data_IF_365184025946
#
_entry.id   IF_365184025946
#
_cell.length_a   1.000
_cell.length_b   1.000
_cell.length_c   1.000
_cell.angle_alpha   90.00
_cell.angle_beta   90.00
_cell.angle_gamma   90.00
#
_symmetry.space_group_name_H-M   'P 1'
#
loop_
_entity.id
_entity.type
_entity.pdbx_description
1 polymer ?
#
# COMPACT_ATOMS: atom_id res chain seq x y z
N UNK A 1 5.52 0.29 -23.88
CA UNK A 1 6.58 -0.40 -23.14
C UNK A 1 6.15 -1.96 -23.84
N UNK A 2 7.57 -2.17 -24.64
CA UNK A 2 7.19 -3.21 -25.67
C UNK A 2 6.74 -4.44 -24.58
N UNK A 3 5.93 -5.52 -25.34
CA UNK A 3 6.04 -6.74 -24.70
C UNK A 3 5.56 -6.87 -22.83
N UNK A 4 4.55 -5.41 -22.48
CA UNK A 4 4.44 -5.63 -21.10
C UNK A 4 3.29 -6.52 -20.78
N UNK A 5 3.91 -7.48 -20.00
CA UNK A 5 2.69 -8.08 -19.47
C UNK A 5 1.56 -8.10 -17.89
N UNK A 6 1.82 -7.17 -17.45
CA UNK A 6 1.88 -7.01 -16.14
C UNK A 6 2.07 -5.55 -15.61
N UNK A 7 0.62 -5.34 -14.51
CA UNK A 7 1.11 -3.70 -13.98
C UNK A 7 1.13 -4.77 -12.33
N UNK A 8 2.42 -3.91 -11.89
CA UNK A 8 1.86 -3.98 -10.13
C UNK A 8 2.35 -2.89 -9.14
N UNK A 9 0.84 -2.88 -8.38
CA UNK A 9 0.76 -2.01 -7.78
C UNK A 9 1.41 -1.64 -6.52
N UNK A 10 1.58 -0.97 -6.06
CA UNK A 10 1.56 -0.64 -4.32
C UNK A 10 0.13 -0.31 -4.10
N UNK A 11 -0.36 -0.31 -2.64
CA UNK A 11 -1.87 0.53 -2.02
C UNK A 11 -1.98 1.41 -1.99
N UNK A 12 -1.20 2.07 -0.78
CA UNK A 12 -1.88 2.88 0.41
C UNK A 12 -0.86 4.59 -0.76
N UNK A 13 -1.34 5.32 -1.71
CA UNK A 13 -0.61 6.60 -2.03
C UNK A 13 -0.49 6.03 -3.69
N UNK A 14 -1.33 5.20 -3.94
CA UNK A 14 -1.18 4.80 -5.41
C UNK A 14 -2.67 3.84 -5.76
N UNK A 15 -3.38 3.41 -5.17
CA UNK A 15 -4.96 2.99 -5.71
C UNK A 15 -5.91 3.76 -4.48
N UNK A 16 -6.04 3.99 -3.38
CA UNK A 16 -6.57 4.54 -2.69
C UNK A 16 -5.37 5.50 -1.15
N UNK A 17 -5.95 6.33 -0.90
CA UNK A 17 -5.72 7.18 0.56
C UNK A 17 -6.67 5.99 2.14
N UNK A 18 -5.90 6.02 3.05
CA UNK A 18 -6.22 5.52 4.08
C UNK A 18 -6.02 6.00 5.10
N UNK A 19 -5.66 7.82 4.89
CA UNK A 19 -4.99 8.55 6.13
C UNK A 19 -6.66 8.88 7.23
N UNK A 20 -7.76 9.37 6.59
CA UNK A 20 -8.64 9.39 7.13
C UNK A 20 -8.98 8.43 8.45
N UNK A 21 -9.37 6.74 7.76
CA UNK A 21 -9.31 5.71 8.46
C UNK A 21 -8.52 5.72 9.56
N UNK A 22 -7.27 5.33 9.21
CA UNK A 22 -6.23 5.40 9.86
C UNK A 22 -5.92 5.91 11.13
N UNK A 23 -6.12 7.62 10.81
CA UNK A 23 -6.33 8.18 11.83
C UNK A 23 -7.30 8.28 12.74
N UNK A 24 -8.59 8.20 12.54
CA UNK A 24 -9.85 7.71 13.45
C UNK A 24 -9.16 6.79 14.31
N UNK A 25 -8.86 5.83 13.72
CA UNK A 25 -8.25 4.20 14.23
C UNK A 25 -7.60 4.45 15.43
N UNK A 26 -6.35 4.94 15.30
CA UNK A 26 -5.45 5.37 16.25
C UNK A 26 -6.11 6.41 17.31
N UNK A 27 -7.00 6.86 17.38
CA UNK A 27 -7.97 7.73 18.53
C UNK A 27 -8.96 6.78 18.80
N UNK A 28 -9.30 6.26 18.28
CA UNK A 28 -10.49 5.18 18.86
C UNK A 28 -9.62 4.35 20.15
N UNK A 29 -8.16 4.15 19.67
CA UNK A 29 -7.32 3.16 20.67
C UNK A 29 -6.94 3.84 21.66
N UNK A 30 -6.24 5.44 21.45
CA UNK A 30 -5.85 6.22 22.51
C UNK A 30 -6.71 6.26 23.37
N UNK A 31 -8.06 6.79 22.82
CA UNK A 31 -9.20 6.67 24.06
C UNK A 31 -9.23 5.89 25.23
N UNK A 32 -8.76 4.40 24.57
CA UNK A 32 -8.90 3.30 24.85
C UNK A 32 -7.95 3.10 26.18
N UNK A 33 -6.41 3.70 26.01
CA UNK A 33 -5.33 3.37 26.66
C UNK A 33 -5.02 4.88 27.18
N UNK A 34 -5.01 5.15 28.46
CA UNK A 34 -4.42 6.24 28.95
C UNK A 34 -3.20 6.77 29.21
N UNK A 35 -2.49 5.94 28.96
CA UNK A 35 -1.04 5.39 29.03
C UNK A 35 -0.40 5.82 27.42
N UNK A 36 -1.52 6.22 26.22
CA UNK A 36 -1.18 6.83 25.06
C UNK A 36 -1.25 7.96 25.30
N UNK A 37 -0.22 9.00 25.91
CA UNK A 37 0.05 10.45 26.33
C UNK A 37 -0.14 11.53 25.09
N UNK A 38 0.84 10.66 23.99
CA UNK A 38 1.25 11.45 22.77
C UNK A 38 0.22 11.18 22.02
N UNK A 39 -0.66 12.65 21.40
CA UNK A 39 -1.30 12.26 20.34
C UNK A 39 -0.61 12.36 19.09
N UNK A 40 -1.14 11.71 17.73
CA UNK A 40 -0.88 11.43 16.49
C UNK A 40 -1.04 12.51 15.61
N UNK A 41 -0.69 13.34 14.49
CA UNK A 41 -1.38 14.28 13.67
C UNK A 41 -1.46 13.16 12.60
N UNK A 42 -2.65 13.84 11.94
CA UNK A 42 -2.72 13.14 10.59
C UNK A 42 -1.48 13.26 9.11
N UNK A 43 -0.71 14.27 9.30
CA UNK A 43 0.51 14.48 8.65
C UNK A 43 1.80 13.51 8.98
N UNK A 44 1.35 12.93 10.55
CA UNK A 44 2.19 11.83 11.16
C UNK A 44 1.69 10.72 10.38
N UNK A 45 0.69 9.87 10.07
CA UNK A 45 0.19 8.91 9.71
C UNK A 45 0.28 9.11 8.36
N UNK A 46 0.06 10.41 7.45
CA UNK A 46 1.07 10.36 6.03
C UNK A 46 1.79 9.76 5.56
N UNK A 47 3.26 10.55 6.72
CA UNK A 47 4.53 9.97 6.61
C UNK A 47 4.66 9.08 6.83
N UNK A 48 3.78 7.94 7.87
CA UNK A 48 4.30 6.72 8.29
C UNK A 48 3.39 5.42 6.98
N UNK A 49 2.48 5.65 6.13
CA UNK A 49 2.58 5.00 5.00
C UNK A 49 3.48 4.39 4.26
N UNK A 50 3.12 2.86 4.32
CA UNK A 50 4.23 2.34 3.55
C UNK A 50 5.71 1.99 4.40
N UNK A 51 5.84 2.60 5.33
CA UNK A 51 6.49 2.66 6.55
C UNK A 51 6.46 0.64 7.13
N UNK A 52 7.44 0.26 6.88
CA UNK A 52 7.81 -0.92 7.89
C UNK A 52 6.87 -1.13 9.59
N UNK A 53 6.47 -2.43 9.90
CA UNK A 53 5.65 -2.15 11.19
C UNK A 53 6.48 -1.58 12.02
N UNK A 54 7.52 -2.18 12.82
CA UNK A 54 8.64 -1.71 13.17
C UNK A 54 8.86 -0.57 13.58
N UNK A 55 9.32 0.60 12.57
CA UNK A 55 9.21 1.71 12.32
C UNK A 55 8.28 2.46 12.80
N UNK A 56 6.93 2.19 12.46
CA UNK A 56 5.82 3.02 12.76
C UNK A 56 5.49 2.54 14.57
N UNK A 57 6.00 1.40 15.41
CA UNK A 57 5.91 1.37 16.34
C UNK A 57 6.77 2.04 17.58
N UNK A 58 7.84 2.42 16.86
CA UNK A 58 9.09 3.46 17.31
C UNK A 58 8.79 4.98 17.25
N UNK A 59 7.87 5.12 15.64
CA UNK A 59 7.58 6.59 15.63
C UNK A 59 6.41 6.67 16.42
N UNK A 60 5.42 5.70 16.90
CA UNK A 60 3.88 6.52 17.13
C UNK A 60 4.12 5.61 19.02
N UNK A 61 4.70 4.97 19.51
CA UNK A 61 4.64 4.49 20.81
C UNK A 61 6.06 4.44 21.64
N UNK A 62 7.33 4.70 21.03
CA UNK A 62 8.37 4.46 21.46
C UNK A 62 9.07 5.22 22.38
N UNK A 63 7.84 5.86 23.03
CA UNK A 63 8.29 6.38 24.80
C UNK A 63 7.45 5.58 25.63
N UNK A 64 6.95 4.30 25.18
CA UNK A 64 6.46 3.35 26.39
C UNK A 64 7.50 2.06 25.95
N UNK A 65 6.92 0.84 26.92
CA UNK A 65 7.69 -0.11 27.10
C UNK A 65 7.67 -0.60 25.92
N UNK A 66 8.59 -1.83 25.31
CA UNK A 66 8.26 -2.19 23.79
C UNK A 66 7.52 -3.22 24.01
N UNK A 67 6.84 -4.15 25.06
CA UNK A 67 5.84 -4.89 24.42
C UNK A 67 4.55 -4.29 24.59
N UNK A 68 4.46 -3.36 24.79
CA UNK A 68 3.46 -2.47 25.42
C UNK A 68 3.06 -1.77 23.86
N UNK A 69 4.26 -1.10 23.62
CA UNK A 69 3.96 -0.53 22.35
C UNK A 69 3.64 -1.17 21.09
N UNK A 70 4.03 -2.42 21.32
CA UNK A 70 4.35 -3.50 20.17
C UNK A 70 2.52 -4.36 20.73
N UNK A 71 1.97 -4.19 21.34
CA UNK A 71 0.51 -4.71 21.69
C UNK A 71 -0.20 -3.68 20.75
N UNK A 72 -0.25 -2.39 21.61
CA UNK A 72 -1.44 -0.90 21.19
C UNK A 72 -0.94 -0.97 19.55
N UNK A 73 -0.07 -1.05 18.96
CA UNK A 73 0.20 -0.78 17.34
C UNK A 73 -0.28 -2.40 16.64
N UNK A 74 0.01 -3.57 17.28
CA UNK A 74 -1.28 -4.48 16.75
C UNK A 74 -2.74 -4.23 17.32
N UNK A 75 -2.87 -3.99 18.36
CA UNK A 75 -4.71 -3.58 18.66
C UNK A 75 -4.92 -2.41 17.14
N UNK A 76 -3.94 -1.49 16.59
CA UNK A 76 -4.47 -0.36 15.97
C UNK A 76 -4.75 -0.80 14.57
N UNK A 77 -3.68 -1.62 14.26
CA UNK A 77 -3.78 -2.51 12.82
C UNK A 77 -4.52 -3.29 12.92
N UNK A 78 -4.95 -4.19 13.74
CA UNK A 78 -6.20 -4.73 13.62
C UNK A 78 -7.83 -3.91 13.40
N UNK A 79 -7.01 -3.13 14.39
CA UNK A 79 -8.94 -2.47 14.39
C UNK A 79 -9.08 -1.72 13.16
N UNK A 80 -8.07 -1.05 12.62
CA UNK A 80 -7.98 -0.18 11.29
C UNK A 80 -8.23 -1.38 10.20
N UNK A 81 -8.09 -2.81 9.97
CA UNK A 81 -8.43 -3.82 8.91
C UNK A 81 -9.84 -3.80 9.18
N UNK A 82 -10.58 -4.25 10.46
CA UNK A 82 -11.75 -4.14 10.62
C UNK A 82 -12.64 -2.68 9.84
N UNK A 83 -12.28 -1.50 10.21
CA UNK A 83 -12.52 -0.27 10.11
C UNK A 83 -12.59 -0.22 8.72
N UNK A 84 -11.42 -0.27 7.86
CA UNK A 84 -11.56 -0.36 6.18
C UNK A 84 -12.45 -1.39 5.81
N UNK A 85 -12.70 -2.67 6.23
CA UNK A 85 -13.72 -3.31 5.49
C UNK A 85 -15.40 -2.73 5.80
N UNK A 86 -15.17 -1.73 6.84
CA UNK A 86 -16.52 -1.24 7.24
C UNK A 86 -16.88 -0.23 6.77
N UNK A 87 -15.84 0.27 6.47
CA UNK A 87 -15.77 1.89 5.76
C UNK A 87 -15.16 2.19 4.42
N UNK A 88 -14.03 1.39 3.73
CA UNK A 88 -13.54 1.73 3.05
C UNK A 88 -12.52 2.97 3.20
N UNK A 89 -11.25 3.00 2.07
CA UNK A 89 -10.61 4.14 1.80
C UNK A 89 -11.14 5.05 0.61
N UNK A 90 -10.43 6.15 0.33
CA UNK A 90 -10.86 7.08 -0.64
C UNK A 90 -9.76 6.56 -1.63
N UNK A 91 -10.97 6.44 -2.69
CA UNK A 91 -10.33 6.01 -4.15
C UNK A 91 -9.80 6.80 -4.95
N UNK A 92 -8.46 7.11 -5.44
CA UNK A 92 -8.15 8.13 -5.89
C UNK A 92 -9.03 8.25 -7.58
N UNK A 93 -8.68 9.71 -7.82
CA UNK A 93 -9.91 9.96 -9.41
C UNK A 93 -10.03 9.24 -10.33
N UNK A 94 -11.10 8.23 -10.80
CA UNK A 94 -10.70 7.69 -11.95
C UNK A 94 -10.22 6.16 -11.96
N UNK A 95 -9.83 6.19 -10.50
CA UNK A 95 -9.13 4.30 -10.63
C UNK A 95 -10.18 3.48 -11.24
N UNK A 96 -11.09 3.47 -10.78
CA UNK A 96 -12.00 2.23 -11.22
C UNK A 96 -12.41 1.93 -12.86
N UNK A 97 -12.25 3.25 -13.82
CA UNK A 97 -12.30 2.98 -15.14
C UNK A 97 -10.97 2.59 -15.60
N UNK A 98 -10.14 2.74 -15.35
CA UNK A 98 -8.79 2.86 -15.12
C UNK A 98 -8.20 1.28 -14.92
N UNK A 99 -8.71 0.88 -13.98
CA UNK A 99 -8.27 -0.97 -13.64
C UNK A 99 -9.15 -1.38 -14.78
N UNK A 100 -10.45 -1.17 -15.35
CA UNK A 100 -11.24 -1.84 -16.00
C UNK A 100 -10.57 -1.92 -17.03
N UNK A 101 -10.55 -0.76 -17.49
CA UNK A 101 -9.46 -0.63 -19.09
C UNK A 101 -8.09 -1.53 -18.77
N UNK A 102 -7.15 -1.09 -18.08
CA UNK A 102 -6.04 -2.12 -17.88
C UNK A 102 -5.88 -3.49 -17.38
N UNK A 103 -7.11 -4.24 -17.06
CA UNK A 103 -7.08 -5.57 -16.64
C UNK A 103 -7.74 -6.29 -18.26
N UNK A 104 -8.35 -5.85 -19.25
CA UNK A 104 -8.46 -5.89 -20.85
C UNK A 104 -7.49 -6.68 -21.13
N UNK A 105 -5.98 -5.86 -21.04
CA UNK A 105 -4.50 -6.00 -21.36
C UNK A 105 -3.33 -6.27 -20.81
N UNK A 106 -3.26 -6.58 -19.40
CA UNK A 106 -2.33 -6.47 -18.88
C UNK A 106 -2.80 -7.52 -17.41
N UNK A 107 -2.58 -8.51 -16.67
CA UNK A 107 -2.36 -9.05 -15.56
C UNK A 107 -1.68 -7.97 -14.46
N UNK A 108 -3.26 -7.66 -13.42
CA UNK A 108 -3.09 -6.48 -12.64
C UNK A 108 -2.57 -7.10 -11.09
N UNK A 109 -1.85 -6.95 -10.82
CA UNK A 109 -1.52 -7.36 -9.32
C UNK A 109 -0.69 -6.18 -8.09
N UNK A 110 -1.17 -6.05 -7.15
CA UNK A 110 -0.89 -5.99 -5.75
C UNK A 110 0.12 -6.01 -4.97
N UNK A 111 1.16 -5.47 -4.26
CA UNK A 111 2.00 -5.93 -3.58
C UNK A 111 2.54 -4.73 -2.65
N UNK A 112 2.09 -5.12 -1.13
CA UNK A 112 2.37 -4.22 -0.17
C UNK A 112 2.78 -4.71 1.05
N UNK A 113 3.54 -3.46 1.90
CA UNK A 113 4.15 -3.62 3.26
C UNK A 113 2.64 -3.52 4.30
N UNK A 114 1.44 -3.52 3.85
CA UNK A 114 0.57 -4.02 5.15
C UNK A 114 0.67 -5.12 5.71
N UNK A 115 -0.75 -5.06 6.51
CA UNK A 115 -0.58 -6.33 7.48
C UNK A 115 -1.72 -7.46 6.39
N UNK A 116 -2.20 -8.72 6.86
CA UNK A 116 -2.52 -9.54 5.75
C UNK A 116 -4.12 -8.91 6.03
N UNK A 117 -4.79 -9.13 5.26
CA UNK A 117 -5.96 -8.77 5.60
C UNK A 117 -6.50 -7.36 4.63
N UNK A 118 -5.64 -6.47 4.91
CA UNK A 118 -5.49 -4.88 4.83
C UNK A 118 -6.04 -4.84 2.64
N UNK A 119 -5.17 -5.78 2.02
CA UNK A 119 -5.66 -6.01 0.35
C UNK A 119 -6.61 -6.53 0.11
N UNK A 120 -7.38 -7.27 0.94
CA UNK A 120 -8.25 -7.85 0.88
C UNK A 120 -9.57 -6.89 1.42
N UNK A 121 -9.27 -5.91 2.33
CA UNK A 121 -10.28 -4.77 2.77
C UNK A 121 -10.43 -4.06 1.57
N UNK A 122 -9.66 -3.31 0.56
CA UNK A 122 -9.42 -2.56 -0.82
C UNK A 122 -10.15 -3.36 -1.63
N UNK A 123 -10.06 -4.59 -1.84
CA UNK A 123 -10.47 -5.36 -2.74
C UNK A 123 -11.81 -5.50 -3.00
N UNK A 124 -12.47 -6.08 -1.48
CA UNK A 124 -13.94 -5.94 -1.62
C UNK A 124 -14.73 -4.40 -1.18
N UNK A 125 -13.96 -3.49 -0.53
CA UNK A 125 -14.89 -2.29 -0.65
C UNK A 125 -14.90 -1.55 -1.65
N UNK A 126 -13.99 -1.85 -2.66
CA UNK A 126 -13.88 -0.90 -4.16
C UNK A 126 -14.14 -1.81 -5.06
N UNK A 127 -15.21 -3.08 -4.70
CA UNK A 127 -15.05 -4.11 -5.90
C UNK A 127 -14.76 -3.82 -6.97
N UNK A 128 -13.51 -3.79 -6.99
CA UNK A 128 -12.29 -4.25 -8.18
C UNK A 128 -11.70 -5.15 -7.84
N UNK A 129 -12.11 -6.53 -7.04
CA UNK A 129 -10.84 -7.49 -6.57
C UNK A 129 -11.19 -8.85 -8.31
N UNK A 130 -12.21 -8.55 -8.92
CA UNK A 130 -12.65 -9.39 -10.47
C UNK A 130 -11.09 -8.60 -11.29
N UNK A 131 -11.06 -7.70 -11.13
CA UNK A 131 -9.85 -7.16 -12.01
C UNK A 131 -8.35 -7.53 -11.48
N UNK A 132 -7.86 -8.09 -10.47
CA UNK A 132 -6.73 -8.12 -10.01
C UNK A 132 -6.37 -9.70 -10.13
N UNK A 133 -5.11 -9.97 -10.44
CA UNK A 133 -5.04 -11.56 -10.64
C UNK A 133 -4.54 -12.29 -9.66
N UNK A 134 -3.67 -10.94 -8.82
CA UNK A 134 -3.14 -11.61 -7.86
C UNK A 134 -2.71 -10.60 -6.50
N UNK A 135 -2.61 -11.06 -5.37
CA UNK A 135 -1.83 -10.13 -4.64
C UNK A 135 -0.89 -10.55 -3.62
N UNK A 136 -0.40 -9.82 -2.60
CA UNK A 136 0.64 -10.43 -1.79
C UNK A 136 1.20 -9.01 -0.89
N UNK A 137 1.61 -9.46 0.57
CA UNK A 137 1.80 -8.14 1.66
C UNK A 137 2.82 -8.94 2.38
N UNK A 138 3.88 -8.33 3.09
CA UNK A 138 5.03 -8.43 3.68
C UNK A 138 4.20 -8.99 5.12
N UNK A 139 2.35 -8.41 5.55
CA UNK A 139 2.29 -9.10 6.82
C UNK A 139 2.07 -10.43 6.50
N UNK A 140 1.73 -11.53 5.87
CA UNK A 140 1.55 -12.68 4.91
C UNK A 140 3.00 -13.63 5.00
N UNK A 141 3.86 -12.86 4.25
CA UNK A 141 4.91 -13.61 3.53
C UNK A 141 5.69 -13.52 4.38
N UNK A 142 5.68 -12.69 5.23
CA UNK A 142 7.57 -11.85 5.75
C UNK A 142 8.82 -11.22 5.22
N UNK A 143 8.05 -11.88 3.73
CA UNK A 143 9.51 -11.11 2.89
C UNK A 143 9.70 -9.70 2.62
N UNK A 144 10.37 -9.07 2.40
CA UNK A 144 10.58 -7.79 1.15
C UNK A 144 9.24 -7.31 0.66
N UNK A 145 9.08 -5.81 0.04
CA UNK A 145 8.47 -5.71 -0.81
C UNK A 145 9.46 -6.12 -2.24
N UNK A 146 10.23 -6.24 -2.53
CA UNK A 146 11.10 -6.57 -3.57
C UNK A 146 10.71 -8.39 -3.44
N UNK A 147 10.86 -8.96 -2.78
CA UNK A 147 10.66 -10.32 -3.09
C UNK A 147 9.46 -10.36 -3.24
N UNK A 148 8.66 -10.17 -2.37
CA UNK A 148 7.21 -10.30 -2.81
C UNK A 148 6.15 -10.10 -4.31
N UNK A 149 7.08 -8.75 -5.21
CA UNK A 149 7.22 -8.49 -6.82
C UNK A 149 7.58 -10.02 -6.71
N UNK A 150 9.07 -10.31 -6.90
CA UNK A 150 9.20 -11.64 -7.70
C UNK A 150 8.16 -12.84 -6.98
N UNK A 151 7.75 -13.02 -6.28
CA UNK A 151 7.55 -14.23 -5.74
C UNK A 151 6.08 -14.48 -6.90
N UNK A 152 5.02 -13.08 -6.63
CA UNK A 152 3.69 -13.15 -8.04
C UNK A 152 4.48 -12.77 -9.79
N UNK A 153 5.44 -12.31 -9.71
CA UNK A 153 5.59 -12.50 -10.81
C UNK A 153 5.95 -14.28 -11.61
N UNK A 154 7.19 -15.07 -10.35
CA UNK A 154 7.41 -16.09 -10.83
C UNK A 154 5.76 -17.19 -10.82
N UNK A 155 5.12 -16.66 -9.64
CA UNK A 155 3.49 -17.48 -9.13
C UNK A 155 2.66 -17.53 -10.63
N UNK A 156 2.62 -16.17 -11.32
CA UNK A 156 1.77 -16.20 -12.16
C UNK A 156 2.34 -15.81 -13.62
N UNK A 157 3.58 -16.68 -13.69
CA UNK A 157 4.53 -17.01 -15.21
C UNK A 157 4.70 -15.52 -15.96
N UNK A 158 5.17 -14.41 -15.27
CA UNK A 158 4.85 -12.91 -15.40
C UNK A 158 6.76 -12.78 -16.00
N UNK A 159 7.21 -12.58 -17.55
CA UNK A 159 8.06 -12.21 -17.59
C UNK A 159 8.67 -11.04 -17.76
N UNK A 160 7.60 -9.79 -18.19
CA UNK A 160 7.76 -8.61 -18.37
C UNK A 160 6.39 -7.94 -17.40
N UNK A 161 7.19 -6.93 -16.42
CA UNK A 161 6.26 -6.72 -15.51
C UNK A 161 7.03 -5.05 -15.27
N UNK A 162 5.71 -3.98 -14.91
CA UNK A 162 5.94 -2.30 -14.23
C UNK A 162 5.69 -2.17 -12.82
N UNK A 163 6.32 -1.71 -11.80
CA UNK A 163 6.05 -1.55 -10.84
C UNK A 163 5.19 -0.28 -10.54
N UNK A 164 4.33 0.13 -10.26
CA UNK A 164 3.73 1.88 -9.87
C UNK A 164 3.48 1.84 -8.23
N UNK A 165 4.46 2.55 -7.53
CA UNK A 165 3.91 3.21 -6.16
C UNK A 165 4.21 4.48 -6.17
N UNK A 166 3.99 4.96 -4.86
CA UNK A 166 4.40 6.82 -4.89
C UNK A 166 5.78 7.16 -4.28
N UNK A 167 6.40 6.24 -3.06
CA UNK A 167 7.41 6.13 -2.23
C UNK A 167 8.82 5.71 -3.09
N UNK A 168 9.88 6.61 -2.29
CA UNK A 168 10.87 5.35 -1.96
C UNK A 168 11.56 4.22 -1.92
N UNK A 169 10.86 4.11 -1.19
CA UNK A 169 10.46 2.21 -0.76
C UNK A 169 10.44 1.60 -2.19
N UNK A 170 8.64 2.13 -2.80
CA UNK A 170 8.71 1.35 -3.88
C UNK A 170 9.45 1.62 -5.11
N UNK A 171 9.97 2.82 -5.21
CA UNK A 171 11.34 2.20 -6.16
C UNK A 171 12.56 1.43 -6.11
N UNK A 172 12.56 1.59 -4.88
CA UNK A 172 13.85 0.28 -3.92
C UNK A 172 12.99 -0.86 -4.43
N UNK A 173 12.05 -1.01 -3.93
CA UNK A 173 11.29 -2.70 -4.07
C UNK A 173 11.38 -3.04 -5.68
N UNK A 174 11.17 -2.05 -7.03
CA UNK A 174 11.33 -2.44 -8.33
C UNK A 174 12.33 -2.62 -8.39
N UNK A 175 13.69 -1.78 -7.90
CA UNK A 175 15.28 -2.20 -8.52
C UNK A 175 15.07 -3.45 -7.66
N UNK A 176 14.90 -3.97 -7.12
CA UNK A 176 15.03 -5.62 -6.38
C UNK A 176 14.63 -6.07 -6.93
N UNK A 177 13.21 -6.13 -7.49
CA UNK A 177 13.26 -7.26 -8.75
C UNK A 177 13.60 -7.12 -9.98
N UNK A 178 14.12 -6.11 -10.00
CA UNK A 178 14.91 -6.27 -11.21
C UNK A 178 13.50 -5.04 -12.77
N UNK A 179 12.73 -4.62 -12.33
CA UNK A 179 11.65 -3.89 -13.42
C UNK A 179 11.35 -2.34 -13.03
N UNK A 180 11.04 -1.70 -14.50
CA UNK A 180 10.81 -0.58 -14.33
C UNK A 180 9.85 0.21 -13.31
N UNK A 181 10.10 1.38 -12.84
CA UNK A 181 9.22 2.16 -11.69
C UNK A 181 8.65 3.07 -12.36
N UNK A 182 7.06 3.09 -12.06
CA UNK A 182 6.26 4.28 -12.47
C UNK A 182 6.50 4.56 -10.81
N UNK A 183 6.50 5.94 -10.84
CA UNK A 183 6.45 7.03 -9.63
C UNK A 183 4.79 7.90 -9.87
N UNK A 184 3.68 7.40 -8.99
CA UNK A 184 2.46 8.04 -8.82
C UNK A 184 3.20 9.53 -7.89
N UNK A 185 2.69 10.51 -8.54
CA UNK A 185 2.94 11.66 -8.36
C UNK A 185 1.90 12.20 -7.56
N UNK A 186 0.97 11.67 -7.40
CA UNK A 186 -0.46 11.92 -6.23
C UNK A 186 0.11 11.50 -5.32
N UNK A 187 0.32 10.91 -4.66
CA UNK A 187 0.44 10.15 -3.90
C UNK A 187 1.15 10.28 -2.38
N UNK A 188 2.02 9.98 -1.78
CA UNK A 188 2.02 10.45 -0.18
C UNK A 188 4.07 10.85 -0.15
N UNK A 189 4.54 10.61 -0.96
CA UNK A 189 6.09 10.55 -0.92
C UNK A 189 6.94 11.42 -2.11
N UNK A 190 7.76 11.77 -1.96
CA UNK A 190 9.05 12.15 -3.06
C UNK A 190 9.56 11.57 -3.78
N UNK A 191 9.16 11.26 -5.05
CA UNK A 191 10.38 10.32 -5.04
C UNK A 191 11.37 10.86 -6.62
N UNK A 192 12.52 10.71 -6.81
CA UNK A 192 13.45 10.89 -7.63
C UNK A 192 14.12 9.85 -8.61
N UNK A 193 14.15 10.25 -9.53
CA UNK A 193 15.41 9.19 -10.53
C UNK A 193 14.53 8.08 -10.69
N UNK A 194 13.09 8.33 -10.91
CA UNK A 194 12.43 7.21 -11.65
C UNK A 194 12.24 7.23 -13.18
N UNK A 195 11.83 5.88 -13.40
CA UNK A 195 11.73 5.38 -15.08
C UNK A 195 10.39 5.83 -15.41
N UNK A 196 9.32 5.98 -15.46
CA UNK A 196 7.97 6.84 -15.69
C UNK A 196 7.75 7.79 -14.57
N UNK A 197 6.69 8.40 -14.52
CA UNK A 197 5.90 9.48 -13.91
C UNK A 197 4.47 9.32 -14.48
N UNK A 198 3.64 9.53 -13.40
CA UNK A 198 2.21 9.85 -13.36
C UNK A 198 1.59 10.67 -12.73
N UNK A 199 0.84 11.80 -12.82
CA UNK A 199 0.17 12.89 -12.30
C UNK A 199 -1.12 12.47 -11.94
N UNK A 200 -1.49 11.63 -12.38
CA UNK A 200 -2.85 10.62 -12.18
C UNK A 200 -2.99 8.80 -12.65
N UNK A 201 -3.78 8.38 -11.70
CA UNK A 201 -3.72 6.93 -12.32
C UNK A 201 -4.38 6.79 -13.34
N UNK A 202 -4.98 7.77 -14.20
CA UNK A 202 -5.50 7.44 -15.62
C UNK A 202 -4.45 8.12 -16.41
N UNK A 203 -3.37 8.45 -16.30
CA UNK A 203 -2.33 8.25 -17.16
C UNK A 203 -1.73 7.01 -17.47
N UNK A 204 -1.92 6.00 -16.74
CA UNK A 204 -2.00 4.45 -17.35
C UNK A 204 -2.00 4.52 -18.47
N UNK A 205 -3.56 4.98 -19.28
CA UNK A 205 -4.56 4.06 -20.20
C UNK A 205 -3.57 4.35 -21.14
N UNK A 206 -2.33 5.01 -21.38
CA UNK A 206 -1.21 5.74 -22.33
C UNK A 206 0.11 5.13 -21.99
N UNK A 207 0.15 3.87 -21.57
CA UNK A 207 1.33 3.28 -21.22
C UNK A 207 1.96 2.37 -22.62
#
# INVERSE_FOLDING_TARGET
MDNLEAIIFDLDGTLWSTIDCSYNTLKEVQERHPDITREISKEEVRKSMGLPFDVIVKNYYGYLDFELAVSYAKEAFNKNVENLLKFGGTLYSGLEDTIKKLSNEYKLCIVSNCVEGYIESFLKTSNLGSYFTDYECNGKTKLTKGENIKLIMERNNIKSAVYVGDTMGDKEAAKDANIPFIYAAYGFGDVDNYDYRIDSITDLENI
#
